data_IF_122334092403
#
_entry.id   IF_122334092403
#
_cell.length_a   1.000
_cell.length_b   1.000
_cell.length_c   1.000
_cell.angle_alpha   90.00
_cell.angle_beta   90.00
_cell.angle_gamma   90.00
#
_symmetry.space_group_name_H-M   'P 1'
#
loop_
_entity.id
_entity.type
_entity.pdbx_description
1 polymer ?
#
# COMPACT_ATOMS: atom_id res chain seq x y z
N UNK A 1 -22.53 -13.95 8.19
CA UNK A 1 -22.02 -12.43 8.41
C UNK A 1 -21.39 -11.98 6.50
N UNK A 2 -20.83 -12.69 5.72
CA UNK A 2 -20.50 -12.44 4.97
C UNK A 2 -21.73 -11.95 3.86
N UNK A 3 -22.79 -12.14 3.98
CA UNK A 3 -23.68 -11.89 3.52
C UNK A 3 -24.02 -9.62 3.84
N UNK A 4 -23.83 -10.00 5.20
CA UNK A 4 -24.13 -8.67 6.19
C UNK A 4 -23.16 -7.25 5.68
N UNK A 5 -21.59 -7.99 5.73
CA UNK A 5 -20.79 -7.41 5.05
C UNK A 5 -20.79 -6.78 3.47
N UNK A 6 -21.26 -7.72 2.46
CA UNK A 6 -21.05 -7.67 1.11
C UNK A 6 -22.30 -6.67 0.64
N UNK A 7 -23.59 -6.67 1.38
CA UNK A 7 -24.43 -5.47 1.70
C UNK A 7 -23.72 -4.07 1.90
N UNK A 8 -23.23 -3.95 3.10
CA UNK A 8 -22.46 -2.96 3.75
C UNK A 8 -21.69 -2.14 2.89
N UNK A 9 -20.51 -3.06 2.10
CA UNK A 9 -19.64 -2.95 1.68
C UNK A 9 -20.32 -1.98 -0.20
N UNK A 10 -21.09 -2.95 -0.70
CA UNK A 10 -22.41 -2.13 -1.47
C UNK A 10 -22.58 -0.67 -1.11
N UNK A 11 -23.29 -0.50 0.23
CA UNK A 11 -23.62 1.28 0.64
C UNK A 11 -22.38 1.69 0.55
N UNK A 12 -21.27 1.39 0.96
CA UNK A 12 -20.09 1.95 1.61
C UNK A 12 -19.17 2.60 0.02
N UNK A 13 -19.41 1.47 -0.64
CA UNK A 13 -19.15 1.85 -2.44
C UNK A 13 -19.86 2.32 -3.36
N UNK A 14 -20.82 3.27 -2.69
CA UNK A 14 -22.17 3.73 -3.23
C UNK A 14 -22.40 2.75 -4.57
N UNK A 15 -23.01 1.71 -4.49
CA UNK A 15 -22.80 0.87 -5.29
C UNK A 15 -24.29 0.52 -5.25
N UNK A 16 -24.99 1.11 -3.94
CA UNK A 16 -26.27 0.78 -3.38
C UNK A 16 -26.58 1.80 -2.61
N UNK A 17 -27.50 3.07 -2.84
CA UNK A 17 -27.80 3.45 -1.53
C UNK A 17 -27.71 3.24 0.04
N UNK A 18 -27.90 3.62 0.56
CA UNK A 18 -27.89 3.31 2.11
C UNK A 18 -29.82 2.79 2.38
N UNK A 19 -30.99 3.44 1.82
CA UNK A 19 -31.88 3.03 1.80
C UNK A 19 -32.14 1.30 1.34
N UNK A 20 -31.80 1.02 0.21
CA UNK A 20 -31.36 0.02 -0.56
C UNK A 20 -30.43 -1.39 0.08
N UNK A 21 -29.30 -0.61 0.89
CA UNK A 21 -28.38 -1.46 1.82
C UNK A 21 -29.15 -1.95 3.08
N UNK A 22 -30.01 -1.27 3.46
CA UNK A 22 -30.78 -1.46 4.71
C UNK A 22 -31.98 -2.53 4.42
N UNK A 23 -32.83 -2.24 3.23
CA UNK A 23 -33.63 -3.06 2.92
C UNK A 23 -33.21 -4.72 2.38
N UNK A 24 -32.09 -4.25 1.66
CA UNK A 24 -31.58 -6.21 1.77
C UNK A 24 -31.39 -7.12 2.73
N UNK A 25 -30.89 -6.00 4.11
CA UNK A 25 -30.69 -6.67 4.99
C UNK A 25 -31.70 -7.38 5.79
N UNK A 26 -32.83 -6.74 6.01
CA UNK A 26 -33.82 -7.31 6.19
C UNK A 26 -34.36 -8.39 4.87
N UNK A 27 -34.43 -8.38 4.08
CA UNK A 27 -35.45 -9.06 3.20
C UNK A 27 -34.44 -10.07 2.63
N UNK A 28 -32.96 -10.07 2.77
CA UNK A 28 -32.07 -11.52 2.80
C UNK A 28 -31.46 -12.15 3.91
N UNK A 29 -31.36 -11.35 5.48
CA UNK A 29 -31.09 -11.95 6.60
C UNK A 29 -32.11 -11.86 7.37
N UNK A 30 -33.72 -11.71 7.14
CA UNK A 30 -34.28 -11.72 8.11
C UNK A 30 -34.00 -10.50 9.36
N UNK A 31 -33.47 -9.54 8.93
CA UNK A 31 -33.01 -8.44 10.26
C UNK A 31 -34.28 -7.75 10.69
N UNK A 32 -33.78 -7.03 11.87
CA UNK A 32 -35.06 -6.51 12.34
C UNK A 32 -33.95 -5.02 11.95
N UNK A 33 -35.54 -4.55 11.28
CA UNK A 33 -35.02 -2.66 10.60
C UNK A 33 -34.36 -1.83 11.40
N UNK A 34 -34.54 -2.10 12.30
CA UNK A 34 -33.69 -0.99 13.40
C UNK A 34 -32.29 -1.25 13.79
N UNK A 35 -32.21 -2.68 13.76
CA UNK A 35 -30.50 -3.72 13.86
C UNK A 35 -30.23 -3.59 12.29
N UNK A 36 -30.72 -3.39 11.28
CA UNK A 36 -30.34 -3.25 9.89
C UNK A 36 -29.32 -1.90 9.71
N UNK A 37 -30.26 -0.95 10.02
CA UNK A 37 -29.32 0.66 10.06
C UNK A 37 -28.65 0.74 11.28
N UNK A 38 -28.30 -0.02 11.88
CA UNK A 38 -27.47 0.16 13.36
C UNK A 38 -26.17 -0.26 12.50
N UNK A 39 -26.10 -1.16 11.72
CA UNK A 39 -25.36 -2.26 11.01
C UNK A 39 -24.64 -1.51 10.07
N UNK A 40 -25.43 -1.44 9.27
CA UNK A 40 -24.83 -0.11 8.16
C UNK A 40 -24.38 1.22 8.02
N UNK A 41 -24.69 1.70 9.23
CA UNK A 41 -24.27 3.24 10.20
C UNK A 41 -23.26 2.73 10.57
N UNK A 42 -23.19 1.65 11.59
CA UNK A 42 -21.39 1.46 12.35
C UNK A 42 -20.19 0.66 11.34
N UNK A 43 -20.81 -0.31 10.42
CA UNK A 43 -20.10 -0.38 8.56
C UNK A 43 -19.27 1.16 8.39
N UNK A 44 -20.49 2.15 8.10
CA UNK A 44 -19.88 3.26 7.06
C UNK A 44 -18.75 4.04 7.97
N UNK A 45 -19.23 4.03 9.31
CA UNK A 45 -18.88 5.02 9.97
C UNK A 45 -17.14 4.10 10.47
N UNK A 46 -16.84 2.94 10.80
CA UNK A 46 -15.98 2.11 11.06
C UNK A 46 -14.78 2.70 9.42
N UNK A 47 -15.21 2.28 8.05
CA UNK A 47 -14.95 2.69 7.35
C UNK A 47 -14.37 3.93 7.15
N UNK A 48 -14.71 5.20 7.28
CA UNK A 48 -14.37 6.47 8.03
C UNK A 48 -13.42 6.77 9.00
N UNK A 49 -13.05 6.41 9.99
CA UNK A 49 -12.31 6.54 11.08
C UNK A 49 -13.61 7.43 12.30
N UNK A 50 -14.66 7.14 11.91
CA UNK A 50 -15.83 7.90 12.65
C UNK A 50 -16.67 7.27 14.25
N UNK A 51 -16.47 7.91 15.24
CA UNK A 51 -17.04 7.59 16.21
C UNK A 51 -18.76 6.91 16.04
N UNK A 52 -19.03 5.86 17.09
CA UNK A 52 -20.56 5.40 16.74
C UNK A 52 -20.75 5.02 18.43
N UNK A 53 -22.07 4.94 18.71
CA UNK A 53 -22.83 5.12 19.63
C UNK A 53 -23.14 3.70 20.14
N UNK A 54 -23.57 3.24 18.86
CA UNK A 54 -24.41 1.83 19.16
C UNK A 54 -23.45 0.58 19.27
N UNK A 55 -23.98 -0.45 19.32
CA UNK A 55 -22.85 -1.87 19.39
C UNK A 55 -23.51 -2.29 18.64
N UNK A 56 -22.47 -3.91 17.51
CA UNK A 56 -22.62 -4.65 17.38
C UNK A 56 -22.33 -6.17 18.34
N UNK A 57 -22.38 -7.20 17.52
CA UNK A 57 -21.82 -8.22 18.29
C UNK A 57 -20.18 -8.59 18.29
N UNK A 58 -19.11 -8.91 18.91
CA UNK A 58 -18.42 -9.29 18.99
C UNK A 58 -17.64 -9.96 17.54
N UNK A 59 -18.49 -11.24 17.08
CA UNK A 59 -18.07 -11.89 15.82
C UNK A 59 -18.19 -10.97 14.92
N UNK A 60 -19.26 -10.07 14.98
CA UNK A 60 -19.46 -9.20 13.64
C UNK A 60 -18.22 -7.90 13.18
N UNK A 61 -18.01 -7.51 14.73
CA UNK A 61 -16.56 -6.57 14.79
C UNK A 61 -15.39 -7.30 14.15
N UNK A 62 -15.18 -9.03 15.02
CA UNK A 62 -14.15 -9.07 14.33
C UNK A 62 -14.29 -9.55 12.77
N UNK A 63 -15.30 -10.22 12.10
CA UNK A 63 -15.42 -10.57 10.56
C UNK A 63 -15.51 -9.12 9.70
N UNK A 64 -15.62 -7.89 10.60
CA UNK A 64 -15.55 -6.83 9.90
C UNK A 64 -14.04 -6.44 9.31
N UNK A 65 -12.84 -6.65 10.58
CA UNK A 65 -11.89 -6.05 11.01
C UNK A 65 -11.04 -6.82 9.94
N UNK A 66 -11.59 -8.45 10.08
CA UNK A 66 -10.59 -9.20 8.59
C UNK A 66 -10.97 -8.91 7.70
N UNK A 67 -11.98 -8.50 6.93
CA UNK A 67 -12.56 -8.49 5.70
C UNK A 67 -12.17 -6.81 4.83
N UNK A 68 -12.49 -6.27 6.19
CA UNK A 68 -11.67 -4.54 5.54
C UNK A 68 -9.96 -4.45 5.25
N UNK A 69 -9.48 -5.39 6.05
CA UNK A 69 -7.95 -5.88 6.17
C UNK A 69 -7.80 -6.20 5.33
N UNK A 70 -8.41 -7.63 4.39
CA UNK A 70 -8.37 -8.56 2.89
C UNK A 70 -8.44 -7.77 2.16
N UNK A 71 -9.39 -6.44 2.09
CA UNK A 71 -10.30 -6.14 0.73
C UNK A 71 -9.73 -4.92 0.60
N UNK A 72 -9.14 -3.73 1.84
CA UNK A 72 -9.16 -2.26 1.78
C UNK A 72 -7.65 -2.27 2.35
N UNK A 73 -7.03 -3.10 2.60
CA UNK A 73 -5.24 -2.77 3.31
C UNK A 73 -5.60 -2.33 4.56
N UNK A 74 -4.45 -1.92 4.96
CA UNK A 74 -3.60 -1.22 6.19
C UNK A 74 -4.60 0.23 6.29
N UNK A 75 -4.59 1.36 5.68
CA UNK A 75 -5.18 2.37 6.23
C UNK A 75 -6.69 2.09 6.29
N UNK A 76 -7.76 1.37 5.37
CA UNK A 76 -8.62 0.75 6.29
C UNK A 76 -8.93 0.19 7.60
N UNK A 77 -8.14 -0.32 7.66
CA UNK A 77 -8.37 -0.79 8.98
C UNK A 77 -7.95 -0.20 10.18
N UNK A 78 -6.89 0.36 9.74
CA UNK A 78 -6.42 1.67 10.82
C UNK A 78 -7.85 2.33 11.19
N UNK A 79 -8.37 3.10 10.24
CA UNK A 79 -9.43 4.09 10.02
C UNK A 79 -10.46 3.07 10.88
N UNK A 80 -11.04 1.95 10.84
CA UNK A 80 -12.22 0.98 11.71
C UNK A 80 -11.49 1.08 12.59
N UNK A 81 -10.00 0.67 13.41
CA UNK A 81 -9.96 0.25 14.59
C UNK A 81 -10.26 1.57 15.34
N UNK A 82 -9.49 2.63 14.78
CA UNK A 82 -9.87 3.66 15.53
C UNK A 82 -11.37 4.67 15.72
N UNK A 83 -12.23 4.07 14.89
CA UNK A 83 -13.66 4.34 15.35
C UNK A 83 -14.28 3.33 16.31
N UNK A 84 -13.46 1.99 16.52
CA UNK A 84 -13.64 1.17 17.23
C UNK A 84 -13.16 1.54 18.75
N UNK A 85 -11.90 1.91 19.05
CA UNK A 85 -11.73 3.03 19.97
C UNK A 85 -12.18 3.53 20.57
N UNK A 86 -12.94 5.02 19.88
CA UNK A 86 -13.53 5.92 20.07
C UNK A 86 -15.15 5.20 20.61
N UNK A 87 -15.40 4.64 20.34
CA UNK A 87 -16.03 3.87 20.53
C UNK A 87 -16.00 3.33 21.62
N UNK A 88 -15.35 2.24 22.57
CA UNK A 88 -14.83 1.36 23.50
C UNK A 88 -14.64 2.93 24.55
N UNK A 89 -14.29 3.55 24.01
CA UNK A 89 -13.74 4.95 24.95
C UNK A 89 -15.38 5.74 25.42
N UNK A 90 -15.95 5.75 24.43
CA UNK A 90 -17.45 6.48 25.04
C UNK A 90 -18.36 5.36 25.79
N UNK A 91 -18.04 4.20 25.63
CA UNK A 91 -19.33 3.01 26.07
C UNK A 91 -18.19 3.07 27.96
N UNK A 92 -16.97 2.87 27.43
CA UNK A 92 -16.26 3.42 29.13
C UNK A 92 -16.75 3.99 30.09
N UNK A 93 -16.56 5.46 29.15
CA UNK A 93 -16.89 6.34 30.24
C UNK A 93 -18.69 6.38 31.03
N UNK A 94 -19.27 5.37 30.61
CA UNK A 94 -20.80 5.31 30.54
C UNK A 94 -20.78 3.78 31.63
N UNK A 95 -19.74 3.43 32.13
CA UNK A 95 -19.83 2.60 32.85
C UNK A 95 -19.59 1.43 32.46
N UNK A 96 -19.51 0.60 30.94
CA UNK A 96 -19.14 -0.37 30.59
C UNK A 96 -17.93 -0.44 30.29
N UNK A 97 -17.13 -1.03 30.58
CA UNK A 97 -15.45 -1.59 29.77
C UNK A 97 -15.60 -2.60 28.54
N UNK A 98 -16.27 -3.03 28.34
CA UNK A 98 -16.82 -4.18 27.04
C UNK A 98 -15.23 -4.68 27.13
N UNK A 99 -14.79 -5.41 27.69
CA UNK A 99 -13.17 -6.31 28.11
C UNK A 99 -12.83 -6.70 26.53
N UNK A 100 -14.05 -7.96 26.12
CA UNK A 100 -13.55 -8.73 25.15
C UNK A 100 -13.60 -7.77 24.03
N UNK A 101 -14.02 -6.70 23.66
CA UNK A 101 -14.52 -5.87 22.78
C UNK A 101 -13.16 -4.88 22.35
N UNK A 102 -12.63 -4.65 23.67
CA UNK A 102 -11.03 -4.08 24.02
C UNK A 102 -10.02 -5.16 23.77
N UNK A 103 -9.99 -6.28 23.98
CA UNK A 103 -9.34 -7.63 23.24
C UNK A 103 -9.08 -7.44 22.01
N UNK A 104 -10.22 -7.64 21.47
CA UNK A 104 -10.03 -7.28 20.07
C UNK A 104 -9.09 -6.59 19.11
N UNK A 105 -9.96 -5.60 19.85
CA UNK A 105 -9.47 -4.16 18.97
C UNK A 105 -7.89 -3.92 19.43
N UNK A 106 -7.28 -4.59 20.82
CA UNK A 106 -5.55 -4.05 20.65
C UNK A 106 -5.01 -5.48 19.92
N UNK A 107 -5.63 -6.60 19.89
CA UNK A 107 -4.85 -7.77 18.83
C UNK A 107 -4.88 -7.58 17.46
N UNK A 108 -5.96 -6.56 16.86
CA UNK A 108 -5.35 -5.90 15.79
C UNK A 108 -4.69 -4.88 15.46
N UNK A 109 -4.65 -3.86 16.33
CA UNK A 109 -3.40 -3.37 16.50
C UNK A 109 -1.56 -3.53 16.58
N UNK A 110 -1.84 -4.41 17.10
CA UNK A 110 -0.62 -5.23 17.29
C UNK A 110 -0.52 -6.49 15.98
N UNK A 111 -1.77 -6.62 15.22
CA UNK A 111 -1.75 -7.36 13.98
C UNK A 111 -0.87 -6.25 13.00
N UNK A 112 -1.14 -5.05 12.97
CA UNK A 112 -0.75 -3.70 12.12
C UNK A 112 0.42 -3.79 12.27
N UNK A 113 0.81 -3.34 13.85
CA UNK A 113 2.36 -2.76 14.00
C UNK A 113 3.32 -3.93 13.77
N UNK A 114 3.09 -5.52 13.88
CA UNK A 114 3.83 -6.38 13.25
C UNK A 114 4.12 -6.90 12.08
N UNK A 115 2.92 -6.42 11.19
CA UNK A 115 3.35 -6.11 9.55
C UNK A 115 4.25 -5.23 8.78
N UNK A 116 4.47 -3.77 9.82
CA UNK A 116 4.69 -2.91 10.00
C UNK A 116 5.97 -2.92 9.86
N UNK A 117 6.38 -3.39 10.94
CA UNK A 117 7.72 -4.13 11.80
C UNK A 117 8.41 -4.80 10.45
N UNK A 118 8.04 -5.85 9.94
CA UNK A 118 8.30 -6.47 8.84
C UNK A 118 8.54 -5.81 7.42
N UNK A 119 7.52 -5.55 7.35
CA UNK A 119 7.73 -4.41 6.02
C UNK A 119 9.15 -3.59 5.98
N UNK A 120 9.48 -3.12 7.24
CA UNK A 120 10.56 -2.25 7.75
C UNK A 120 11.90 -3.02 7.76
N UNK A 121 12.01 -4.01 7.89
CA UNK A 121 12.81 -4.59 7.55
C UNK A 121 13.04 -5.46 6.66
N UNK A 122 12.49 -5.86 5.86
CA UNK A 122 12.45 -5.93 4.67
C UNK A 122 12.75 -4.50 3.58
N UNK A 123 12.86 -3.70 3.98
CA UNK A 123 12.76 -2.19 2.82
C UNK A 123 14.32 -1.87 3.41
N UNK A 124 14.47 -2.63 4.34
CA UNK A 124 16.28 -2.32 5.28
C UNK A 124 17.34 -3.54 4.12
N UNK A 125 16.55 -4.77 4.43
CA UNK A 125 17.16 -5.70 3.54
C UNK A 125 17.83 -5.17 2.33
N UNK A 126 16.76 -4.80 1.49
CA UNK A 126 16.38 -4.81 0.00
C UNK A 126 17.29 -3.26 -0.19
N UNK A 127 17.21 -2.36 0.54
CA UNK A 127 18.61 -1.33 0.14
C UNK A 127 19.94 -2.06 0.42
N UNK A 128 20.26 -3.05 1.35
CA UNK A 128 21.64 -3.96 1.69
C UNK A 128 21.68 -4.05 0.43
N UNK A 129 20.79 -5.46 -0.16
CA UNK A 129 21.75 -5.91 -1.70
C UNK A 129 21.29 -4.87 -2.49
N UNK A 130 20.93 -4.32 -2.83
CA UNK A 130 20.76 -3.26 -3.70
C UNK A 130 22.09 -2.37 -3.82
N UNK A 131 22.45 -1.69 -2.61
CA UNK A 131 23.79 -1.34 -2.50
C UNK A 131 25.18 -2.17 -2.61
N UNK A 132 25.08 -3.57 -2.58
CA UNK A 132 25.91 -4.92 -3.07
C UNK A 132 26.23 -4.91 -4.64
N UNK A 133 24.71 -5.07 -4.54
CA UNK A 133 24.73 -5.43 -5.96
C UNK A 133 25.62 -3.77 -6.98
N UNK A 134 24.91 -2.69 -6.99
CA UNK A 134 25.55 -1.36 -7.15
C UNK A 134 27.18 -1.64 -7.24
N UNK A 135 27.60 -1.86 -5.96
CA UNK A 135 29.03 -1.77 -5.44
C UNK A 135 29.99 -2.37 -6.68
N UNK A 136 28.86 -3.81 -7.08
CA UNK A 136 29.51 -5.19 -8.10
C UNK A 136 29.34 -4.78 -9.21
N UNK A 137 28.76 -3.69 -9.85
CA UNK A 137 28.34 -3.95 -10.76
C UNK A 137 29.17 -2.47 -11.53
N UNK A 138 29.14 -1.65 -10.70
CA UNK A 138 30.10 -0.27 -10.81
C UNK A 138 32.00 -0.75 -11.20
N UNK A 139 32.40 -1.78 -10.40
CA UNK A 139 33.72 -2.27 -10.66
C UNK A 139 33.43 -3.45 -11.95
N UNK A 140 32.84 -3.69 -11.82
CA UNK A 140 32.45 -5.27 -13.47
C UNK A 140 31.94 -4.56 -14.37
N UNK A 141 31.24 -3.62 -14.57
CA UNK A 141 30.35 -3.37 -15.83
C UNK A 141 30.44 -1.94 -16.05
N UNK A 142 30.84 -1.62 -17.46
CA UNK A 142 30.20 -0.03 -18.01
C UNK A 142 29.14 -0.07 -17.76
N UNK A 143 28.61 1.77 -17.79
CA UNK A 143 27.46 1.97 -18.33
C UNK A 143 26.58 1.42 -19.04
N UNK A 144 27.35 1.47 -20.86
CA UNK A 144 26.60 0.64 -21.35
C UNK A 144 26.28 -0.91 -21.52
N UNK A 145 27.10 -1.46 -20.58
CA UNK A 145 26.79 -2.82 -19.99
C UNK A 145 25.40 -2.82 -19.24
N UNK A 146 25.77 -2.47 -18.49
CA UNK A 146 24.79 -1.88 -17.32
C UNK A 146 23.00 -1.72 -17.96
N UNK A 147 22.98 -0.94 -19.14
CA UNK A 147 21.93 -0.56 -20.13
C UNK A 147 21.60 -1.57 -20.71
N UNK A 148 22.60 -2.26 -21.68
CA UNK A 148 22.41 -3.58 -22.69
C UNK A 148 21.29 -4.28 -21.64
N UNK A 149 22.12 -5.10 -20.49
CA UNK A 149 21.17 -6.18 -19.20
C UNK A 149 20.14 -5.39 -18.82
N UNK A 150 19.67 -4.15 -18.84
CA UNK A 150 18.70 -3.17 -18.04
C UNK A 150 17.27 -3.51 -19.80
N UNK A 151 17.78 -3.41 -20.55
CA UNK A 151 16.95 -3.01 -21.80
C UNK A 151 16.64 -4.96 -21.95
N UNK A 152 17.56 -5.52 -21.56
CA UNK A 152 17.21 -7.34 -22.15
C UNK A 152 16.51 -7.98 -20.65
N UNK A 153 15.70 -7.26 -19.65
CA UNK A 153 15.07 -8.18 -18.47
C UNK A 153 13.55 -8.05 -18.97
N UNK A 154 13.14 -9.38 -18.71
CA UNK A 154 11.91 -9.98 -19.04
C UNK A 154 11.06 -10.30 -17.86
N UNK A 155 9.72 -10.41 -17.84
CA UNK A 155 8.94 -11.12 -17.23
C UNK A 155 9.03 -12.46 -16.68
N UNK A 156 9.94 -13.44 -17.66
CA UNK A 156 10.43 -14.21 -17.78
C UNK A 156 11.08 -14.75 -16.82
N UNK A 157 11.82 -14.11 -16.57
CA UNK A 157 12.91 -14.05 -15.75
C UNK A 157 13.19 -14.60 -14.29
N UNK A 158 13.74 -15.59 -13.47
CA UNK A 158 13.50 -16.29 -12.39
C UNK A 158 13.85 -14.77 -11.25
N UNK A 159 13.34 -15.18 -10.15
CA UNK A 159 12.80 -14.22 -9.22
C UNK A 159 13.95 -14.11 -8.30
N UNK A 160 14.92 -15.14 -8.18
CA UNK A 160 16.06 -14.98 -7.46
C UNK A 160 17.40 -14.98 -8.97
N UNK A 161 18.33 -14.37 -8.36
CA UNK A 161 19.82 -13.80 -9.23
C UNK A 161 20.97 -14.02 -8.43
N UNK A 162 22.08 -14.83 -9.13
CA UNK A 162 23.12 -15.08 -8.82
C UNK A 162 23.93 -14.01 -9.12
N UNK A 163 24.69 -13.10 -8.33
CA UNK A 163 25.59 -12.13 -8.36
C UNK A 163 26.38 -12.63 -7.75
N UNK A 164 28.28 -12.96 -8.02
CA UNK A 164 28.91 -12.83 -7.40
C UNK A 164 29.26 -14.28 -6.55
N UNK A 165 28.16 -15.48 -6.74
CA UNK A 165 27.83 -16.42 -5.88
C UNK A 165 26.99 -15.94 -4.86
N UNK A 166 26.47 -14.90 -4.47
CA UNK A 166 25.62 -14.96 -3.97
C UNK A 166 24.14 -14.46 -4.74
N UNK A 167 23.35 -15.20 -3.81
CA UNK A 167 21.50 -15.24 -4.52
C UNK A 167 21.18 -13.46 -4.09
N UNK A 168 20.34 -12.98 -4.66
CA UNK A 168 19.16 -11.90 -4.41
C UNK A 168 18.09 -12.15 -5.37
N UNK A 169 17.34 -10.70 -4.54
CA UNK A 169 16.30 -10.16 -5.85
C UNK A 169 16.44 -10.33 -6.86
N UNK A 170 15.97 -10.55 -8.02
CA UNK A 170 15.76 -9.98 -9.22
C UNK A 170 15.48 -8.48 -9.33
N UNK A 171 14.39 -7.78 -8.53
CA UNK A 171 13.76 -6.76 -8.33
C UNK A 171 14.91 -5.72 -7.98
N UNK A 172 15.74 -6.07 -6.70
CA UNK A 172 17.02 -5.51 -6.01
C UNK A 172 17.83 -5.09 -7.13
N UNK A 173 18.07 -6.24 -7.98
CA UNK A 173 19.18 -5.77 -9.19
C UNK A 173 18.37 -4.58 -10.23
N UNK A 174 17.13 -5.24 -10.40
CA UNK A 174 16.57 -3.89 -11.13
C UNK A 174 16.77 -2.69 -10.69
N UNK A 175 16.04 -2.62 -9.63
CA UNK A 175 16.21 -1.37 -9.29
C UNK A 175 17.84 -1.03 -9.05
N UNK A 176 18.85 -1.48 -8.71
CA UNK A 176 20.17 -1.25 -9.06
C UNK A 176 20.31 -1.12 -10.28
N UNK A 177 20.40 -1.68 -11.49
CA UNK A 177 20.68 -1.57 -12.88
C UNK A 177 20.24 0.16 -13.26
N UNK A 178 18.82 0.59 -12.87
CA UNK A 178 18.15 1.66 -13.18
C UNK A 178 18.40 2.43 -12.51
N UNK A 179 19.05 2.77 -10.99
CA UNK A 179 19.51 3.52 -10.21
C UNK A 179 21.51 4.14 -11.22
N UNK A 180 21.99 3.17 -11.49
CA UNK A 180 22.99 3.05 -12.15
C UNK A 180 23.03 3.96 -13.56
N UNK A 181 21.82 3.59 -14.36
CA UNK A 181 21.44 4.01 -15.83
C UNK A 181 21.00 5.50 -15.65
N UNK A 182 20.51 6.09 -14.27
CA UNK A 182 19.96 6.94 -14.28
C UNK A 182 20.47 8.18 -13.64
N UNK A 183 21.91 7.89 -13.24
CA UNK A 183 22.73 8.63 -12.00
C UNK A 183 22.07 8.66 -10.66
N UNK A 184 21.33 8.36 -9.87
CA UNK A 184 21.14 8.40 -9.27
C UNK A 184 19.68 9.58 -8.68
N UNK A 185 19.37 10.47 -9.90
CA UNK A 185 18.82 11.40 -10.13
C UNK A 185 16.66 11.31 -9.99
N UNK A 186 16.65 11.90 -8.96
CA UNK A 186 14.70 11.74 -9.44
C UNK A 186 14.33 12.39 -10.76
N UNK A 187 13.43 11.13 -10.81
CA UNK A 187 12.90 11.84 -12.33
C UNK A 187 12.04 12.81 -12.60
N UNK A 188 11.72 13.33 -11.64
CA UNK A 188 11.13 14.81 -11.37
C UNK A 188 11.38 16.17 -11.42
N UNK A 189 12.26 16.11 -10.49
CA UNK A 189 13.21 17.40 -10.05
C UNK A 189 14.95 16.91 -10.16
N UNK A 190 15.32 15.73 -10.44
CA UNK A 190 16.75 15.81 -11.14
C UNK A 190 17.63 15.49 -9.60
N UNK A 191 17.09 16.30 -8.36
CA UNK A 191 17.79 15.98 -7.44
C UNK A 191 18.06 14.87 -6.52
N UNK A 192 19.08 14.82 -5.86
CA UNK A 192 19.40 13.51 -4.54
C UNK A 192 20.29 14.19 -3.55
N UNK A 193 20.15 12.75 -2.45
CA UNK A 193 20.79 12.97 -1.68
C UNK A 193 22.42 12.96 -1.19
N UNK A 194 23.36 13.48 -1.18
CA UNK A 194 24.49 13.11 -1.04
C UNK A 194 24.87 12.47 0.15
N UNK A 195 25.59 11.12 0.41
CA UNK A 195 25.44 10.64 1.48
C UNK A 195 27.53 10.88 2.14
N UNK A 196 27.70 10.95 2.86
CA UNK A 196 29.03 11.21 3.36
C UNK A 196 30.34 10.67 2.62
N UNK A 197 29.80 9.50 2.21
CA UNK A 197 30.81 8.44 1.45
C UNK A 197 31.07 8.85 -0.29
N UNK A 198 30.27 10.02 -0.41
CA UNK A 198 30.74 10.41 -2.20
C UNK A 198 29.18 10.27 -2.55
N UNK A 199 28.57 8.87 -2.39
CA UNK A 199 27.78 8.44 -3.10
C UNK A 199 26.03 9.28 -2.84
N UNK A 200 25.78 8.73 -3.92
CA UNK A 200 24.05 9.30 -4.08
C UNK A 200 23.18 9.01 -3.79
N UNK A 201 21.73 8.96 -2.96
CA UNK A 201 20.60 8.83 -2.34
C UNK A 201 19.43 8.76 -3.01
N UNK A 202 18.67 7.69 -3.70
CA UNK A 202 17.67 8.04 -4.36
C UNK A 202 16.92 6.70 -3.98
N UNK A 203 15.67 6.89 -4.02
CA UNK A 203 14.52 6.33 -3.77
C UNK A 203 13.94 5.51 -4.70
N UNK A 204 13.22 4.07 -4.91
CA UNK A 204 12.52 3.59 -6.23
C UNK A 204 10.61 3.48 -6.06
N UNK A 205 9.95 3.73 -6.34
CA UNK A 205 8.84 3.73 -6.02
C UNK A 205 8.39 2.88 -7.47
N UNK A 206 7.30 1.83 -6.81
CA UNK A 206 6.57 1.34 -8.20
C UNK A 206 5.19 2.11 -8.79
N UNK A 207 5.41 2.19 -9.86
CA UNK A 207 3.98 2.79 -10.75
C UNK A 207 2.71 1.93 -9.78
N UNK A 208 2.59 0.91 -10.65
CA UNK A 208 1.34 -0.55 -10.33
C UNK A 208 2.72 -0.85 -9.07
N UNK A 209 1.66 -0.93 -8.20
CA UNK A 209 2.15 -2.05 -6.78
C UNK A 209 1.86 -3.25 -7.06
N UNK A 210 2.70 -4.18 -6.11
CA UNK A 210 2.94 -5.76 -6.36
C UNK A 210 1.54 -6.30 -6.11
N UNK A 211 0.47 -5.81 -5.14
CA UNK A 211 -0.72 -6.15 -5.33
C UNK A 211 -1.27 -5.94 -6.02
N UNK A 212 -1.49 -5.60 -6.65
CA UNK A 212 -2.18 -5.04 -8.24
C UNK A 212 -1.41 -5.90 -9.25
N UNK A 213 -0.67 -6.82 -9.22
CA UNK A 213 -0.04 -7.56 -9.93
C UNK A 213 0.88 -7.17 -10.37
N UNK A 214 1.14 -5.81 -9.92
CA UNK A 214 2.62 -4.94 -10.95
C UNK A 214 3.69 -5.95 -10.77
N UNK A 215 4.43 -5.59 -12.35
CA UNK A 215 5.35 -6.42 -12.69
C UNK A 215 6.74 -5.51 -12.26
N UNK A 216 7.74 -6.44 -11.77
CA UNK A 216 8.82 -5.55 -11.44
C UNK A 216 9.70 -5.32 -13.16
N UNK A 217 8.86 -4.88 -13.66
CA UNK A 217 10.05 -4.85 -15.35
C UNK A 217 10.53 -3.11 -14.56
N UNK A 218 11.91 -2.39 -15.87
CA UNK A 218 11.88 -1.14 -15.79
C UNK A 218 10.70 -0.17 -15.88
N UNK A 219 9.80 -0.16 -16.88
CA UNK A 219 8.86 0.34 -17.06
C UNK A 219 7.68 0.29 -16.21
N UNK A 220 7.72 -0.17 -14.79
CA UNK A 220 7.01 -0.64 -13.58
C UNK A 220 7.88 0.43 -12.40
N UNK A 221 9.20 1.15 -12.72
CA UNK A 221 10.00 1.57 -11.75
C UNK A 221 10.16 2.64 -11.89
N UNK A 222 9.92 3.92 -11.08
CA UNK A 222 10.39 4.85 -11.17
C UNK A 222 11.64 5.61 -10.03
N UNK A 223 12.41 6.28 -10.27
CA UNK A 223 13.58 7.34 -9.30
C UNK A 223 12.80 8.61 -8.44
N UNK A 224 12.71 8.86 -7.15
CA UNK A 224 12.43 10.13 -6.98
C UNK A 224 13.17 9.70 -5.48
N UNK A 225 13.35 11.65 -5.60
CA UNK A 225 13.86 12.06 -3.95
C UNK A 225 13.27 12.17 -3.23
N UNK A 226 13.60 11.61 -1.21
CA UNK A 226 12.80 11.48 -0.90
C UNK A 226 10.82 12.05 -0.56
N UNK A 227 11.10 13.63 -0.80
CA UNK A 227 9.87 14.56 -1.28
C UNK A 227 9.16 13.89 -2.03
N UNK A 228 9.50 14.11 -3.24
CA UNK A 228 8.55 13.41 -4.43
C UNK A 228 8.25 11.99 -3.98
N UNK A 229 8.68 11.04 -3.79
CA UNK A 229 8.36 9.75 -3.13
C UNK A 229 7.61 9.64 -2.28
N UNK A 230 7.57 11.10 -0.67
CA UNK A 230 6.67 10.52 -0.40
C UNK A 230 5.29 11.56 -0.64
N UNK A 231 5.41 12.77 -1.93
CA UNK A 231 4.31 13.13 -2.66
C UNK A 231 3.96 12.24 -2.97
N UNK A 232 4.19 11.37 -4.18
CA UNK A 232 3.39 10.32 -4.70
C UNK A 232 2.73 9.12 -3.92
N UNK A 233 3.16 8.82 -2.74
CA UNK A 233 2.72 7.17 -1.69
C UNK A 233 1.27 8.55 -1.54
N UNK A 234 1.96 9.96 -0.75
CA UNK A 234 0.36 10.48 0.35
C UNK A 234 -0.20 11.25 -0.73
N UNK A 235 -0.18 11.40 -1.64
CA UNK A 235 -0.65 12.44 -2.66
C UNK A 235 -1.60 11.49 -3.98
N UNK A 236 -1.75 10.40 -3.54
CA UNK A 236 -2.31 9.37 -4.77
C UNK A 236 -3.20 9.72 -5.88
N UNK A 237 -1.67 9.60 -6.62
CA UNK A 237 -1.20 10.27 -7.81
C UNK A 237 -2.83 9.41 -8.77
N UNK A 238 -3.13 10.54 -9.88
CA UNK A 238 -4.22 10.08 -11.06
C UNK A 238 -3.23 10.10 -12.28
N UNK A 239 -3.02 8.33 -12.69
CA UNK A 239 -2.51 8.39 -13.57
C UNK A 239 -2.89 8.35 -14.98
N UNK A 240 -3.04 9.28 -15.58
CA UNK A 240 -4.03 9.91 -16.80
C UNK A 240 -3.75 8.68 -18.02
N UNK A 241 -2.15 8.30 -18.01
CA UNK A 241 -1.92 7.64 -19.28
C UNK A 241 0.01 6.98 -18.91
N UNK A 242 0.05 5.78 -19.19
CA UNK A 242 1.18 4.72 -19.01
C UNK A 242 0.88 3.80 -20.04
N UNK A 243 2.91 4.26 -20.63
CA UNK A 243 3.00 3.32 -21.54
C UNK A 243 4.58 2.69 -21.07
N UNK A 244 5.23 2.12 -21.91
CA UNK A 244 6.16 1.51 -21.64
C UNK A 244 7.50 2.24 -21.47
N UNK A 245 7.20 3.18 -22.20
CA UNK A 245 8.13 4.47 -22.46
C UNK A 245 8.24 5.91 -21.48
N UNK A 246 7.06 6.12 -20.76
CA UNK A 246 7.01 7.42 -20.33
C UNK A 246 5.10 6.61 -19.72
N UNK A 247 4.91 7.99 -18.54
CA UNK A 247 4.06 7.97 -18.00
C UNK A 247 3.49 9.46 -17.86
N UNK A 248 2.48 9.80 -18.00
CA UNK A 248 1.43 10.94 -17.44
C UNK A 248 0.55 10.78 -15.92
N UNK A 249 0.61 11.74 -15.23
CA UNK A 249 -0.29 11.57 -13.89
C UNK A 249 -0.57 12.99 -13.49
N UNK A 250 -0.94 13.37 -13.08
CA UNK A 250 -1.58 14.48 -11.92
C UNK A 250 -1.68 14.40 -10.62
N UNK A 251 -0.31 15.36 -9.47
CA UNK A 251 -0.02 14.59 -8.59
C UNK A 251 -0.91 16.21 -7.47
N UNK A 252 -1.53 16.34 -6.90
CA UNK A 252 -1.49 17.12 -5.97
C UNK A 252 -1.87 18.61 -6.99
N UNK A 253 -2.42 18.23 -8.17
CA UNK A 253 -3.28 19.47 -9.23
C UNK A 253 -2.15 20.13 -9.88
N UNK A 254 -0.73 19.43 -10.08
CA UNK A 254 0.45 19.43 -10.91
C UNK A 254 0.79 18.26 -11.80
N UNK A 255 0.41 18.38 -13.57
CA UNK A 255 0.79 17.83 -14.38
C UNK A 255 2.32 17.00 -14.30
N UNK A 256 2.63 15.77 -14.22
CA UNK A 256 3.74 15.26 -14.84
C UNK A 256 3.71 14.53 -15.71
N UNK A 257 4.71 14.50 -16.47
CA UNK A 257 5.06 13.51 -18.05
C UNK A 257 6.49 12.99 -17.39
N UNK A 258 6.89 11.61 -17.47
CA UNK A 258 7.89 11.26 -16.96
C UNK A 258 8.33 9.89 -18.09
N UNK A 259 9.72 10.52 -18.55
CA UNK A 259 9.98 8.99 -19.59
C UNK A 259 10.96 8.24 -18.58
N UNK A 260 10.17 6.78 -18.77
CA UNK A 260 10.70 5.41 -19.16
C UNK A 260 11.80 5.17 -19.12
N UNK A 261 11.93 4.86 -20.77
CA UNK A 261 13.10 4.66 -21.80
C UNK A 261 14.53 4.85 -21.23
N UNK A 262 15.12 4.09 -21.83
CA UNK A 262 16.70 4.22 -21.28
C UNK A 262 17.44 4.60 -22.47
N UNK A 263 17.11 5.02 -23.50
CA UNK A 263 17.36 5.63 -24.81
C UNK A 263 19.11 6.41 -24.87
#
# INVERSE_FOLDING_TARGET
>A
MEIIYQICKQVFENQITRKEGIQALVDQQNMNRNSAVIVVNIFVKMMNGERFTRTLSNPLFEYFLENIFLEYGKEKLEAALTALDLHITYIWAKGNPKRRLRLICNMYFEKLRVSTFQSTIESLHDEVEQNEIISYLKRTKSKQEVLAELNSITAREPEIVTINHKAYKRDNKTIALIKIVRDFKCQICQTFIPKSNGEKYIEAAHIIPKHEQGQELPENIILFCPNHHKEFDLGSPNITKKDKSSIEFTLNGKEYKINLSFN
#
